data_IF_005607554034
#
_entry.id   IF_005607554034
#
_cell.length_a   1.000
_cell.length_b   1.000
_cell.length_c   1.000
_cell.angle_alpha   90.00
_cell.angle_beta   90.00
_cell.angle_gamma   90.00
#
_symmetry.space_group_name_H-M   'P 1'
#
loop_
_entity.id
_entity.type
_entity.pdbx_description
1 polymer ?
#
# COMPACT_ATOMS: atom_id res chain seq x y z
N UNK A 1 -11.97 2.02 88.53
CA UNK A 1 -12.32 2.67 87.61
C UNK A 1 -11.63 1.68 86.41
N UNK A 2 -12.49 0.55 86.25
CA UNK A 2 -12.14 -0.33 85.08
C UNK A 2 -12.66 0.25 83.82
N UNK A 3 -11.81 0.44 82.50
CA UNK A 3 -12.10 0.61 81.09
C UNK A 3 -12.14 -0.67 80.43
N UNK A 4 -13.36 -1.02 80.48
CA UNK A 4 -13.40 -2.51 79.13
C UNK A 4 -13.09 -2.17 77.84
N UNK A 5 -11.86 -2.74 77.34
CA UNK A 5 -11.60 -2.75 75.69
C UNK A 5 -12.53 -4.14 75.24
N UNK A 6 -13.36 -3.53 74.39
CA UNK A 6 -13.87 -4.32 73.86
C UNK A 6 -13.61 -4.88 72.46
N UNK A 7 -13.69 -5.98 72.18
CA UNK A 7 -13.55 -7.12 70.83
C UNK A 7 -13.36 -6.88 69.63
N UNK A 8 -13.34 -5.30 69.39
CA UNK A 8 -13.57 -5.27 68.04
C UNK A 8 -12.24 -4.83 67.21
N UNK A 9 -11.32 -4.44 68.06
CA UNK A 9 -9.82 -4.00 67.46
C UNK A 9 -9.04 -4.93 66.65
N UNK A 10 -9.70 -6.16 66.74
CA UNK A 10 -8.84 -7.22 65.94
C UNK A 10 -8.77 -7.69 64.39
N UNK A 11 -9.81 -7.24 63.55
CA UNK A 11 -10.44 -7.72 62.51
C UNK A 11 -9.78 -6.64 61.27
N UNK A 12 -8.62 -5.78 61.33
CA UNK A 12 -8.56 -4.50 60.11
C UNK A 12 -6.83 -5.34 59.95
N UNK A 13 -6.13 -6.14 59.88
CA UNK A 13 -4.82 -6.34 59.98
C UNK A 13 -4.66 -7.63 59.22
N UNK A 14 -5.71 -8.03 58.24
CA UNK A 14 -5.68 -9.47 57.64
C UNK A 14 -6.04 -9.70 56.49
N UNK A 15 -5.97 -8.50 55.64
CA UNK A 15 -6.38 -8.65 54.19
C UNK A 15 -5.46 -7.98 53.05
N UNK A 16 -3.92 -7.01 53.83
CA UNK A 16 -2.86 -6.70 53.12
C UNK A 16 -2.00 -8.27 52.63
N UNK A 17 -2.61 -9.11 51.82
CA UNK A 17 -1.89 -10.66 51.63
C UNK A 17 -2.01 -10.53 50.06
N UNK A 18 -0.96 -10.58 49.72
CA UNK A 18 -0.50 -11.22 48.03
C UNK A 18 -1.42 -10.73 47.30
N UNK A 19 -1.47 -9.50 46.28
CA UNK A 19 -1.04 -9.57 45.45
C UNK A 19 0.10 -10.07 44.90
N UNK A 20 0.99 -11.16 44.76
CA UNK A 20 1.75 -11.65 44.18
C UNK A 20 1.58 -11.50 42.59
N UNK A 21 1.56 -10.47 41.98
CA UNK A 21 1.74 -10.25 40.48
C UNK A 21 2.88 -10.97 39.79
N UNK A 22 2.20 -11.78 39.01
CA UNK A 22 2.49 -12.83 37.91
C UNK A 22 2.72 -12.34 37.28
N UNK A 23 4.44 -10.96 37.27
CA UNK A 23 5.27 -10.46 36.03
C UNK A 23 6.22 -11.19 35.55
N UNK A 24 6.65 -10.82 34.55
CA UNK A 24 7.85 -11.82 33.95
C UNK A 24 8.94 -10.07 34.17
N UNK A 25 9.92 -10.48 34.85
CA UNK A 25 10.67 -9.55 34.46
C UNK A 25 11.60 -9.23 33.36
N UNK A 26 11.32 -7.79 33.18
CA UNK A 26 12.12 -7.37 31.94
C UNK A 26 13.07 -6.07 31.97
N UNK A 27 14.01 -6.67 30.96
CA UNK A 27 15.44 -6.20 30.94
C UNK A 27 15.50 -4.42 31.25
N UNK A 28 16.10 -3.76 31.84
CA UNK A 28 15.96 -2.56 32.02
C UNK A 28 16.23 -1.68 30.52
N UNK A 29 17.57 -2.06 30.07
CA UNK A 29 17.39 -1.95 28.31
C UNK A 29 15.98 -1.64 27.33
N UNK A 30 15.32 -2.54 27.84
CA UNK A 30 14.10 -2.38 27.31
C UNK A 30 12.95 -1.43 28.03
N UNK A 31 12.80 -1.47 29.47
CA UNK A 31 12.13 -0.21 29.58
C UNK A 31 12.72 0.86 29.36
N UNK A 32 14.17 1.30 29.58
CA UNK A 32 14.56 2.27 28.99
C UNK A 32 13.79 3.05 27.60
N UNK A 33 13.83 1.65 27.09
CA UNK A 33 13.10 2.10 25.37
C UNK A 33 11.30 2.56 25.27
N UNK A 34 10.90 2.15 26.65
CA UNK A 34 9.38 2.50 26.60
C UNK A 34 9.05 4.48 26.67
N UNK A 35 9.65 5.15 26.88
CA UNK A 35 9.98 6.47 26.97
C UNK A 35 9.85 7.21 25.73
N UNK A 36 10.78 6.66 24.48
CA UNK A 36 10.65 6.65 23.08
C UNK A 36 9.54 6.53 22.18
N UNK A 37 8.88 5.22 23.06
CA UNK A 37 7.96 4.74 21.98
C UNK A 37 6.63 5.84 21.74
N UNK A 38 5.67 6.10 21.00
CA UNK A 38 4.42 6.27 20.90
C UNK A 38 3.50 6.02 22.68
N UNK A 39 2.56 6.68 22.76
CA UNK A 39 1.78 6.76 23.91
C UNK A 39 0.91 5.34 23.43
N UNK A 40 0.27 5.19 22.36
CA UNK A 40 -0.22 3.85 21.88
C UNK A 40 0.32 3.11 20.89
N UNK A 41 0.49 1.91 21.16
CA UNK A 41 0.86 1.39 19.87
C UNK A 41 0.66 0.75 18.59
N UNK A 42 0.30 1.15 17.61
CA UNK A 42 -0.59 0.79 16.95
C UNK A 42 0.21 -0.68 16.34
N UNK A 43 -1.16 -1.44 15.38
CA UNK A 43 -0.36 -2.95 15.54
C UNK A 43 -0.05 -2.84 13.92
N UNK A 44 -0.59 -2.35 12.77
CA UNK A 44 0.25 -2.11 11.66
C UNK A 44 1.41 -1.52 11.23
N UNK A 45 1.28 -0.25 12.20
CA UNK A 45 2.81 0.93 11.79
C UNK A 45 3.38 0.34 12.74
N UNK A 46 3.68 -0.29 13.80
CA UNK A 46 4.74 -0.09 15.09
C UNK A 46 5.01 -1.94 15.09
N UNK A 47 3.86 -2.63 15.49
CA UNK A 47 3.91 -4.47 15.43
C UNK A 47 4.26 -5.25 14.11
N UNK A 48 2.88 -5.35 13.50
CA UNK A 48 2.87 -5.78 12.13
C UNK A 48 4.65 -5.97 11.35
N UNK A 49 5.26 -4.84 11.37
CA UNK A 49 6.57 -4.55 10.41
C UNK A 49 7.47 -5.06 10.93
N UNK A 50 7.78 -5.83 12.39
CA UNK A 50 8.31 -6.43 13.56
C UNK A 50 8.38 -7.70 13.27
N UNK A 51 6.92 -8.34 13.31
CA UNK A 51 6.64 -9.78 13.02
C UNK A 51 6.68 -10.26 11.67
N UNK A 52 6.35 -9.56 10.63
CA UNK A 52 7.02 -9.48 9.65
C UNK A 52 8.27 -10.18 8.92
N UNK A 53 9.05 -9.14 9.67
CA UNK A 53 10.30 -9.09 9.11
C UNK A 53 11.50 -9.97 10.23
N UNK A 54 11.00 -10.41 11.36
CA UNK A 54 11.43 -10.80 12.48
C UNK A 54 10.93 -12.23 12.72
N UNK A 55 9.90 -12.84 12.53
CA UNK A 55 9.14 -13.64 12.56
C UNK A 55 8.19 -14.85 11.70
N UNK A 56 7.94 -13.93 10.40
CA UNK A 56 6.84 -14.92 9.43
C UNK A 56 7.91 -15.78 9.03
N UNK A 57 9.31 -15.54 8.73
CA UNK A 57 10.04 -16.95 8.30
C UNK A 57 10.02 -17.92 8.66
N UNK A 58 9.18 -17.94 10.05
CA UNK A 58 9.13 -19.43 10.97
C UNK A 58 7.48 -19.47 11.53
N UNK A 59 7.26 -17.98 11.26
CA UNK A 59 5.87 -18.29 11.98
C UNK A 59 4.61 -17.35 11.19
N UNK A 60 4.83 -17.53 9.88
CA UNK A 60 4.06 -17.45 8.12
C UNK A 60 3.46 -17.75 7.88
N UNK A 61 2.57 -17.15 7.02
CA UNK A 61 2.16 -17.84 5.96
C UNK A 61 2.29 -18.84 4.93
N UNK A 62 3.65 -18.63 4.64
CA UNK A 62 4.64 -20.30 4.20
C UNK A 62 4.18 -21.77 4.84
N UNK A 63 4.07 -23.10 4.80
CA UNK A 63 3.83 -23.52 5.06
C UNK A 63 4.73 -24.71 5.44
N UNK A 64 6.08 -24.89 4.73
CA UNK A 64 7.09 -25.24 4.56
C UNK A 64 8.22 -25.22 5.67
N UNK A 65 8.31 -23.60 5.63
CA UNK A 65 8.94 -23.36 6.40
C UNK A 65 8.30 -22.81 7.82
N UNK A 66 7.21 -23.16 8.15
CA UNK A 66 6.16 -22.77 9.76
C UNK A 66 6.57 -23.82 10.78
N UNK A 67 7.15 -23.48 11.74
CA UNK A 67 7.25 -24.02 12.75
C UNK A 67 6.16 -24.10 14.08
N UNK A 68 5.69 -25.16 14.72
CA UNK A 68 4.81 -25.39 15.93
C UNK A 68 3.71 -24.99 15.51
N UNK A 69 3.09 -24.75 14.08
CA UNK A 69 1.79 -24.85 13.65
C UNK A 69 1.11 -23.38 13.94
N UNK A 70 2.64 -22.57 14.40
CA UNK A 70 1.85 -20.76 15.09
C UNK A 70 1.90 -20.43 13.66
N UNK A 71 1.01 -19.07 13.86
CA UNK A 71 0.82 -18.46 12.47
C UNK A 71 0.76 -17.20 13.01
N UNK A 72 1.71 -15.93 13.34
CA UNK A 72 1.46 -14.85 13.73
C UNK A 72 1.13 -13.66 12.66
N UNK A 73 0.80 -14.08 11.39
CA UNK A 73 -0.29 -13.50 10.41
C UNK A 73 -1.82 -13.52 10.57
N UNK A 74 -2.06 -14.45 11.22
CA UNK A 74 -3.54 -14.43 12.04
C UNK A 74 -3.48 -14.75 13.05
N UNK A 75 -4.71 -13.50 13.55
CA UNK A 75 -5.21 -13.59 14.61
C UNK A 75 -5.74 -14.00 16.07
N UNK A 76 -6.53 -15.28 15.32
CA UNK A 76 -6.96 -16.29 15.36
C UNK A 76 -6.18 -17.61 16.05
N UNK A 77 -5.06 -17.57 15.03
CA UNK A 77 -4.31 -18.64 15.48
C UNK A 77 -3.17 -17.54 16.72
N UNK A 78 -2.71 -16.32 16.59
CA UNK A 78 -1.96 -16.01 17.72
C UNK A 78 -2.29 -15.81 18.74
N UNK A 79 -3.48 -16.20 18.91
CA UNK A 79 -4.00 -15.70 20.75
C UNK A 79 -4.78 -17.02 21.10
N UNK A 80 -4.55 -18.11 20.04
CA UNK A 80 -4.99 -19.20 20.50
C UNK A 80 -3.94 -20.55 21.23
N UNK A 81 -4.47 -21.57 22.17
CA UNK A 81 -3.67 -22.33 22.37
C UNK A 81 -3.00 -22.91 21.48
N UNK A 82 -1.50 -23.60 21.66
CA UNK A 82 -1.09 -24.13 20.58
C UNK A 82 -0.99 -25.63 21.32
N UNK A 83 -0.46 -26.63 20.33
CA UNK A 83 -0.30 -27.93 20.77
C UNK A 83 0.56 -28.01 22.20
N UNK A 84 1.32 -27.34 22.29
CA UNK A 84 1.91 -27.37 23.53
C UNK A 84 1.16 -26.82 24.99
N UNK A 85 0.00 -26.40 24.61
CA UNK A 85 -0.94 -25.68 25.64
C UNK A 85 -0.85 -24.05 25.86
N UNK A 86 0.49 -23.79 25.60
CA UNK A 86 0.68 -22.16 25.54
C UNK A 86 0.15 -21.15 24.27
N UNK A 87 0.12 -19.94 24.86
CA UNK A 87 -0.52 -19.00 23.70
C UNK A 87 0.64 -18.41 23.42
N UNK A 88 0.78 -17.35 22.45
CA UNK A 88 1.88 -16.73 21.63
C UNK A 88 1.43 -15.37 22.30
N UNK A 89 0.39 -15.09 22.25
CA UNK A 89 0.05 -13.53 22.86
C UNK A 89 -0.97 -14.05 23.47
N UNK A 90 -1.16 -12.99 25.06
CA UNK A 90 -1.88 -12.93 25.90
C UNK A 90 -2.50 -11.39 26.09
N UNK A 91 -4.05 -11.04 25.95
CA UNK A 91 -4.18 -9.67 25.88
C UNK A 91 -3.37 -9.30 27.43
N UNK A 92 -2.77 -7.97 27.31
CA UNK A 92 -2.76 -7.16 28.74
C UNK A 92 -1.43 -7.91 29.76
N UNK A 93 -0.90 -9.13 29.50
CA UNK A 93 -0.23 -10.33 30.34
C UNK A 93 0.72 -10.48 29.21
N UNK A 94 2.32 -10.19 30.25
CA UNK A 94 3.50 -10.31 29.26
C UNK A 94 3.67 -11.25 30.05
N UNK A 95 3.73 -12.25 31.17
CA UNK A 95 3.69 -13.75 31.87
C UNK A 95 2.88 -14.63 31.15
N UNK A 96 1.53 -13.93 30.70
CA UNK A 96 0.95 -15.07 29.97
C UNK A 96 1.51 -15.18 28.38
N UNK A 97 2.01 -14.67 27.75
CA UNK A 97 2.43 -14.36 26.68
C UNK A 97 4.05 -15.32 26.41
N UNK A 98 3.82 -16.27 25.82
CA UNK A 98 4.62 -17.37 25.81
C UNK A 98 6.02 -16.84 24.69
N UNK A 99 5.29 -15.64 23.26
CA UNK A 99 6.12 -15.01 22.73
C UNK A 99 7.00 -14.00 23.63
N UNK A 100 6.99 -13.26 24.80
CA UNK A 100 7.34 -12.40 25.60
C UNK A 100 8.09 -12.85 26.61
N UNK A 101 7.97 -14.18 26.95
CA UNK A 101 8.96 -14.98 27.87
C UNK A 101 10.59 -15.47 26.92
N UNK A 102 9.97 -15.86 25.61
CA UNK A 102 11.13 -16.46 24.84
C UNK A 102 11.98 -15.42 23.94
N UNK A 103 11.31 -14.02 23.81
CA UNK A 103 11.98 -13.27 23.50
C UNK A 103 13.07 -12.31 23.99
N UNK A 104 13.17 -12.57 25.36
CA UNK A 104 14.10 -12.15 26.62
C UNK A 104 14.41 -13.40 26.67
N UNK A 105 14.50 -14.51 26.43
CA UNK A 105 15.18 -16.01 27.18
C UNK A 105 16.42 -15.70 27.23
N UNK A 106 17.81 -16.57 27.93
CA UNK A 106 19.20 -16.11 27.65
C UNK A 106 19.79 -17.31 26.84
N UNK A 107 18.77 -18.37 27.52
CA UNK A 107 19.05 -20.01 26.88
C UNK A 107 19.16 -20.02 25.01
N UNK A 108 19.94 -20.28 24.16
CA UNK A 108 20.25 -19.97 22.61
C UNK A 108 19.17 -20.96 22.31
N UNK A 109 18.59 -22.22 22.38
CA UNK A 109 17.80 -23.32 22.55
C UNK A 109 15.98 -23.15 22.48
N UNK A 110 15.85 -22.09 23.32
CA UNK A 110 15.01 -21.57 23.72
C UNK A 110 14.10 -20.22 23.52
N UNK A 111 15.22 -18.90 23.37
CA UNK A 111 14.97 -17.53 22.57
C UNK A 111 14.59 -17.77 21.41
N UNK A 112 14.03 -16.48 21.16
CA UNK A 112 12.77 -16.64 19.53
C UNK A 112 13.90 -14.71 19.36
N UNK A 113 13.52 -14.81 18.14
CA UNK A 113 14.35 -15.74 17.40
C UNK A 113 15.49 -16.39 17.58
N UNK A 114 15.20 -17.49 16.71
CA UNK A 114 16.86 -18.35 16.99
C UNK A 114 17.96 -17.92 16.81
N UNK A 115 19.33 -17.65 17.64
CA UNK A 115 20.34 -16.84 16.86
C UNK A 115 20.63 -17.39 15.93
N UNK A 116 20.82 -18.56 14.98
CA UNK A 116 21.44 -18.90 13.72
C UNK A 116 20.47 -18.32 12.21
N UNK A 117 18.99 -17.86 13.24
CA UNK A 117 18.74 -17.29 11.77
C UNK A 117 18.95 -15.97 11.69
N UNK A 118 19.52 -15.46 12.29
CA UNK A 118 20.39 -14.03 12.12
C UNK A 118 19.39 -12.58 12.01
N UNK A 119 17.61 -12.90 13.02
CA UNK A 119 17.12 -12.08 13.21
C UNK A 119 16.38 -12.04 14.78
N UNK A 120 17.67 -11.26 15.14
CA UNK A 120 17.25 -11.18 16.27
C UNK A 120 16.90 -9.87 16.68
N UNK A 121 16.20 -9.22 17.64
CA UNK A 121 15.20 -7.78 17.88
C UNK A 121 16.24 -6.97 18.31
N UNK A 122 16.17 -6.01 18.49
CA UNK A 122 16.71 -4.57 18.72
C UNK A 122 15.68 -4.31 20.43
N UNK A 123 16.71 -3.63 21.37
CA UNK A 123 15.78 -3.54 22.28
C UNK A 123 14.41 -2.42 22.19
N UNK A 124 14.56 -2.01 21.48
CA UNK A 124 12.98 -1.12 20.86
C UNK A 124 11.93 -1.79 20.45
N UNK A 125 12.68 -2.62 19.63
CA UNK A 125 11.14 -4.02 18.89
C UNK A 125 11.07 -4.62 19.94
N UNK A 126 11.62 -5.00 20.93
CA UNK A 126 11.04 -6.08 21.88
C UNK A 126 10.26 -5.11 22.94
N UNK A 127 10.79 -3.94 23.19
CA UNK A 127 9.74 -2.34 23.83
C UNK A 127 8.54 -2.35 23.25
N UNK A 128 8.27 -2.41 21.74
CA UNK A 128 7.21 -2.41 20.31
C UNK A 128 6.08 -3.67 21.20
N UNK A 129 6.49 -4.69 21.05
CA UNK A 129 5.76 -5.56 21.20
C UNK A 129 5.16 -5.69 22.59
N UNK A 130 6.11 -5.83 23.96
CA UNK A 130 5.70 -5.43 25.24
C UNK A 130 4.86 -4.57 25.62
N UNK A 131 5.04 -3.24 24.82
CA UNK A 131 3.86 -2.02 25.21
C UNK A 131 2.88 -2.79 24.40
N UNK A 132 2.95 -3.00 23.20
CA UNK A 132 1.37 -3.74 22.67
C UNK A 132 0.22 -4.67 23.47
N UNK A 133 1.28 -6.15 23.63
CA UNK A 133 1.10 -6.86 24.73
C UNK A 133 0.02 -6.26 25.99
N UNK A 134 1.19 -5.41 26.79
CA UNK A 134 0.28 -4.65 28.07
C UNK A 134 -1.02 -3.52 27.33
N UNK A 135 -1.31 -3.26 26.43
CA UNK A 135 -1.78 -1.88 25.66
C UNK A 135 -3.58 -2.93 25.75
N UNK A 136 -3.25 -4.61 25.90
CA UNK A 136 -4.18 -5.75 25.49
C UNK A 136 -4.32 -6.30 24.19
N UNK A 137 -2.80 -6.06 23.57
CA UNK A 137 -2.32 -6.55 21.70
C UNK A 137 -3.40 -6.49 21.27
N UNK A 138 -4.09 -5.68 20.92
CA UNK A 138 -5.19 -4.78 19.94
C UNK A 138 -4.74 -5.08 18.46
N UNK A 139 -5.23 -6.43 18.12
CA UNK A 139 -5.47 -6.62 16.45
C UNK A 139 -5.34 -5.77 15.53
N UNK A 140 -5.43 -5.29 14.20
CA UNK A 140 -5.75 -4.95 13.34
C UNK A 140 -5.90 -5.29 12.21
N UNK A 141 -6.58 -5.53 10.97
CA UNK A 141 -7.14 -6.00 9.95
C UNK A 141 -6.10 -5.10 9.39
N UNK A 142 -5.68 -5.31 8.14
CA UNK A 142 -4.51 -5.07 7.15
C UNK A 142 -4.69 -3.45 6.54
N UNK A 143 -4.30 -2.66 6.78
CA UNK A 143 -4.27 -0.97 6.66
C UNK A 143 -4.78 -0.74 5.23
N UNK A 144 -4.38 -1.65 4.33
CA UNK A 144 -4.93 -1.33 2.94
C UNK A 144 -6.47 -1.35 2.47
N UNK A 145 -6.55 -2.85 3.53
CA UNK A 145 -8.14 -3.24 3.02
C UNK A 145 -8.98 -2.71 4.10
N UNK A 146 -8.66 -1.61 4.85
CA UNK A 146 -9.51 -0.56 6.00
C UNK A 146 -10.14 0.24 4.92
N UNK A 147 -11.50 0.49 4.95
CA UNK A 147 -12.29 1.98 4.31
C UNK A 147 -11.38 2.92 5.12
N UNK A 148 -11.15 4.07 4.47
CA UNK A 148 -10.66 5.19 4.69
C UNK A 148 -11.55 5.94 5.50
N UNK A 149 -11.06 6.41 7.00
CA UNK A 149 -12.25 7.18 7.79
C UNK A 149 -11.84 8.88 7.66
N UNK A 150 -12.82 9.41 7.18
CA UNK A 150 -12.84 11.27 7.34
C UNK A 150 -12.34 12.00 8.56
N UNK A 151 -11.24 12.28 8.98
CA UNK A 151 -10.67 12.50 9.76
C UNK A 151 -10.84 14.41 9.64
N UNK A 152 -11.27 14.34 11.04
CA UNK A 152 -11.15 16.04 11.35
C UNK A 152 -10.44 16.74 11.68
N UNK A 153 -9.78 18.08 11.49
CA UNK A 153 -8.57 18.60 11.81
C UNK A 153 -8.81 18.89 13.54
N UNK A 154 -8.02 18.91 14.21
CA UNK A 154 -7.86 19.09 15.84
C UNK A 154 -7.97 20.82 15.89
N UNK A 155 -7.76 21.19 15.12
CA UNK A 155 -7.86 22.97 15.32
C UNK A 155 -9.08 23.01 15.18
N UNK A 156 -9.75 24.39 16.17
CA UNK A 156 -10.95 25.45 15.68
C UNK A 156 -10.17 27.13 14.78
N UNK A 157 -9.13 26.49 14.58
CA UNK A 157 -8.83 28.04 13.61
C UNK A 157 -9.97 28.18 12.69
N UNK A 158 -10.98 28.97 12.91
CA UNK A 158 -11.82 29.58 12.12
C UNK A 158 -10.94 30.32 10.63
N UNK A 159 -9.84 31.04 11.19
CA UNK A 159 -8.73 31.80 10.34
C UNK A 159 -8.29 31.08 8.73
N UNK A 160 -8.46 29.77 9.08
CA UNK A 160 -8.18 28.73 7.71
C UNK A 160 -8.95 28.25 7.10
N UNK A 161 -8.95 28.59 5.72
CA UNK A 161 -10.17 28.17 4.56
C UNK A 161 -10.26 26.90 4.15
N UNK A 162 -8.93 26.34 4.40
CA UNK A 162 -8.92 25.38 3.61
C UNK A 162 -8.41 23.89 4.55
N UNK A 163 -9.24 22.71 5.02
CA UNK A 163 -9.04 21.54 5.63
C UNK A 163 -7.55 20.89 5.73
N UNK A 164 -6.64 21.00 4.44
CA UNK A 164 -5.53 20.72 4.62
C UNK A 164 -4.72 21.65 5.42
N UNK A 165 -4.91 22.76 5.32
CA UNK A 165 -3.93 23.77 5.61
C UNK A 165 -4.18 23.10 7.55
N UNK A 166 -5.66 23.29 7.59
CA UNK A 166 -5.50 23.01 8.85
C UNK A 166 -4.87 21.48 9.54
N UNK A 167 -4.75 20.52 8.64
CA UNK A 167 -3.87 19.51 9.47
C UNK A 167 -2.07 20.14 9.40
N UNK A 168 -1.69 20.83 8.15
CA UNK A 168 -0.60 21.23 8.10
C UNK A 168 -0.39 22.02 9.32
N UNK A 169 -1.51 22.73 9.86
CA UNK A 169 -1.00 23.76 10.99
C UNK A 169 -1.04 23.20 12.45
N UNK A 170 -1.65 22.30 12.76
CA UNK A 170 -1.66 21.33 13.96
C UNK A 170 0.07 20.41 13.80
N UNK A 171 0.07 20.13 12.92
CA UNK A 171 1.58 19.58 12.83
C UNK A 171 2.68 20.95 13.43
N UNK A 172 2.52 21.57 12.49
CA UNK A 172 3.59 23.05 13.20
C UNK A 172 3.73 23.66 14.14
N UNK A 173 2.51 23.17 14.64
CA UNK A 173 2.06 23.83 16.37
C UNK A 173 2.44 22.78 17.18
N UNK A 174 2.48 22.01 17.02
CA UNK A 174 3.33 20.85 17.76
C UNK A 174 5.26 21.05 17.79
N UNK A 175 5.16 21.25 16.87
CA UNK A 175 6.76 21.36 16.02
C UNK A 175 7.39 22.77 16.36
N UNK A 176 6.31 23.58 17.11
CA UNK A 176 6.59 25.04 17.22
C UNK A 176 7.15 26.13 16.09
N UNK A 177 6.54 25.65 15.02
CA UNK A 177 6.70 26.17 13.51
C UNK A 177 5.47 27.27 13.06
N UNK A 178 5.68 27.52 12.24
CA UNK A 178 4.77 28.72 11.78
C UNK A 178 4.94 28.66 10.09
N UNK A 179 3.70 29.04 9.11
CA UNK A 179 3.57 29.32 8.15
C UNK A 179 4.84 30.04 7.41
N UNK A 180 5.44 29.86 6.32
CA UNK A 180 6.41 30.46 5.81
C UNK A 180 5.52 31.26 4.60
N UNK A 181 5.77 32.78 4.70
CA UNK A 181 4.95 34.12 3.78
C UNK A 181 4.58 33.07 2.49
N UNK A 182 3.67 33.59 1.83
CA UNK A 182 2.66 33.15 0.81
C UNK A 182 3.90 33.45 -0.29
N UNK A 183 4.26 32.92 -1.18
CA UNK A 183 4.90 32.91 -2.52
C UNK A 183 4.97 33.91 -3.21
N UNK A 184 5.52 34.62 -3.78
CA UNK A 184 5.56 35.74 -4.84
C UNK A 184 4.61 35.32 -6.18
N UNK A 185 3.93 36.26 -6.54
CA UNK A 185 3.44 35.71 -7.71
C UNK A 185 4.39 34.87 -9.28
N UNK A 186 5.28 35.52 -9.31
CA UNK A 186 6.16 34.75 -10.11
C UNK A 186 6.80 33.07 -9.80
N UNK A 187 6.69 33.29 -8.41
CA UNK A 187 6.55 31.74 -7.94
C UNK A 187 5.92 30.95 -7.94
N UNK A 188 5.06 31.28 -7.96
CA UNK A 188 3.47 30.66 -7.87
C UNK A 188 2.96 30.66 -9.34
N UNK A 189 3.22 30.97 -10.17
CA UNK A 189 3.26 30.91 -12.00
C UNK A 189 4.04 29.50 -11.89
N UNK A 190 5.38 29.73 -11.44
CA UNK A 190 6.54 29.04 -12.11
C UNK A 190 5.99 27.38 -11.49
N UNK A 191 5.54 27.42 -10.32
CA UNK A 191 5.08 26.26 -9.88
C UNK A 191 3.96 25.46 -10.42
N UNK A 192 2.25 26.06 -11.06
CA UNK A 192 1.24 25.71 -10.77
C UNK A 192 1.52 25.41 -12.81
N UNK A 193 2.37 25.62 -13.14
CA UNK A 193 2.67 25.33 -14.60
C UNK A 193 4.14 24.36 -14.84
N UNK A 194 4.32 23.67 -14.32
CA UNK A 194 5.40 23.15 -13.72
C UNK A 194 4.42 21.45 -13.55
N UNK A 195 4.01 21.52 -12.21
CA UNK A 195 2.97 20.73 -11.83
C UNK A 195 1.85 20.33 -12.82
N UNK A 196 1.54 21.46 -13.03
CA UNK A 196 -0.36 20.71 -14.57
C UNK A 196 0.19 20.48 -15.76
N UNK A 197 0.97 21.68 -16.11
CA UNK A 197 1.98 20.84 -17.84
C UNK A 197 2.98 20.04 -18.10
N UNK A 198 3.86 20.56 -16.83
CA UNK A 198 5.31 20.29 -16.96
C UNK A 198 6.44 21.01 -17.35
N UNK A 199 5.88 22.16 -17.84
CA UNK A 199 6.66 23.20 -18.41
C UNK A 199 6.74 24.53 -18.01
N UNK A 200 7.61 25.38 -18.17
CA UNK A 200 7.71 26.81 -17.72
C UNK A 200 6.15 27.82 -18.12
N UNK A 201 5.82 28.98 -17.45
CA UNK A 201 4.80 29.80 -18.40
C UNK A 201 6.18 30.23 -19.60
N UNK A 202 5.73 30.89 -20.41
CA UNK A 202 6.04 32.02 -21.56
C UNK A 202 6.32 33.14 -21.12
N UNK A 203 7.18 34.37 -21.63
CA UNK A 203 7.50 35.23 -20.96
C UNK A 203 5.34 36.11 -20.92
N UNK A 204 5.04 35.95 -21.95
CA UNK A 204 3.35 36.44 -22.21
C UNK A 204 2.63 35.78 -21.13
N UNK A 205 2.61 34.90 -21.45
CA UNK A 205 1.12 34.09 -20.00
C UNK A 205 2.02 34.68 -18.67
N UNK A 206 3.09 34.59 -17.89
CA UNK A 206 3.69 35.35 -17.49
C UNK A 206 3.38 37.18 -17.04
N UNK A 207 3.46 37.65 -17.88
CA UNK A 207 3.31 38.93 -17.61
C UNK A 207 1.15 39.17 -17.51
N UNK A 208 0.48 38.44 -18.60
CA UNK A 208 -0.37 38.19 -18.23
C UNK A 208 -1.02 38.03 -16.81
N UNK A 209 -0.84 36.85 -16.01
CA UNK A 209 -0.72 36.64 -14.73
C UNK A 209 -0.24 37.66 -13.65
N UNK A 210 0.67 38.12 -13.90
CA UNK A 210 0.89 39.50 -13.17
C UNK A 210 0.40 40.60 -13.23
N UNK A 211 0.08 40.63 -14.52
CA UNK A 211 -0.88 41.89 -14.60
C UNK A 211 -1.95 42.44 -14.19
N UNK A 212 -2.77 40.63 -14.27
CA UNK A 212 -3.86 40.80 -13.54
C UNK A 212 -4.09 41.13 -11.80
N UNK A 213 -5.16 41.72 -11.75
CA UNK A 213 -5.42 42.53 -10.33
C UNK A 213 -6.85 41.54 -9.42
N UNK A 214 -7.59 40.76 -10.24
CA UNK A 214 -8.15 40.32 -9.88
C UNK A 214 -8.12 39.26 -8.58
N UNK A 215 -8.98 39.41 -7.52
CA UNK A 215 -8.69 37.91 -5.85
C UNK A 215 -9.09 36.74 -6.88
N UNK A 216 -9.32 36.19 -7.61
CA UNK A 216 -8.96 35.29 -8.75
C UNK A 216 -7.78 35.20 -9.66
N UNK A 217 -7.43 35.87 -9.69
CA UNK A 217 -6.18 35.73 -10.74
C UNK A 217 -5.16 34.15 -10.77
N UNK A 218 -5.62 33.89 -9.57
CA UNK A 218 -5.07 32.23 -9.18
C UNK A 218 -5.67 31.46 -9.77
N UNK A 219 -6.57 30.98 -9.45
CA UNK A 219 -7.69 30.21 -9.57
C UNK A 219 -7.96 30.65 -10.93
N UNK A 220 -8.22 31.65 -11.46
CA UNK A 220 -8.16 31.80 -13.04
C UNK A 220 -7.32 31.30 -13.92
N UNK A 221 -6.07 31.15 -13.34
CA UNK A 221 -4.71 30.93 -13.90
C UNK A 221 -4.88 28.65 -13.69
N UNK A 222 -5.02 28.14 -12.60
CA UNK A 222 -5.01 27.18 -12.19
C UNK A 222 -6.24 26.57 -13.48
N UNK A 223 -7.45 27.37 -13.36
CA UNK A 223 -8.38 26.77 -14.48
C UNK A 223 -8.60 26.86 -15.90
N UNK A 224 -7.78 27.73 -16.56
CA UNK A 224 -6.96 27.65 -17.83
C UNK A 224 -5.98 26.89 -18.04
N UNK A 225 -5.12 25.78 -17.01
CA UNK A 225 -3.77 25.36 -17.37
C UNK A 225 -4.54 24.01 -17.57
N UNK A 226 -5.57 24.15 -16.71
CA UNK A 226 -6.44 22.50 -16.43
C UNK A 226 -7.34 21.94 -17.70
N UNK A 227 -7.49 23.04 -18.32
CA UNK A 227 -8.02 22.94 -19.61
C UNK A 227 -7.57 22.89 -20.90
N UNK A 228 -6.07 22.98 -20.51
CA UNK A 228 -5.01 23.10 -21.98
C UNK A 228 -4.90 21.27 -22.22
N UNK A 229 -4.38 20.85 -23.56
CA UNK A 229 -4.21 20.03 -24.04
C UNK A 229 -2.97 19.23 -23.38
N UNK A 230 -1.61 20.27 -22.96
CA UNK A 230 -0.66 19.93 -22.71
C UNK A 230 -0.34 19.66 -21.19
N UNK A 231 -1.80 19.82 -20.50
CA UNK A 231 -2.51 19.51 -19.20
C UNK A 231 -2.66 17.37 -19.13
N UNK A 232 -3.54 17.83 -20.17
CA UNK A 232 -3.70 16.13 -20.31
C UNK A 232 -2.95 15.31 -20.90
N UNK A 233 -2.28 16.13 -21.61
CA UNK A 233 -0.44 15.00 -22.00
C UNK A 233 0.50 15.08 -20.72
N UNK A 234 0.63 15.93 -20.18
CA UNK A 234 1.40 15.44 -18.72
C UNK A 234 0.57 14.34 -17.70
N UNK A 235 -0.79 14.42 -17.78
CA UNK A 235 -1.81 13.36 -17.12
C UNK A 235 -1.40 12.01 -17.31
N UNK A 236 -1.12 12.18 -19.10
CA UNK A 236 -1.67 10.90 -19.53
C UNK A 236 -0.39 9.64 -19.14
N UNK A 237 0.90 11.11 -18.87
CA UNK A 237 2.17 9.80 -19.23
C UNK A 237 1.99 9.12 -17.91
N UNK A 238 1.70 9.39 -16.68
CA UNK A 238 2.16 8.18 -15.46
C UNK A 238 1.52 7.29 -15.74
N UNK A 239 0.11 7.27 -16.46
CA UNK A 239 -0.83 6.31 -17.03
C UNK A 239 0.14 5.30 -18.10
N UNK A 240 0.56 5.75 -18.84
CA UNK A 240 1.20 5.21 -19.81
C UNK A 240 2.29 4.52 -19.53
N UNK A 241 3.43 5.05 -18.49
CA UNK A 241 4.37 4.47 -18.00
C UNK A 241 3.53 2.79 -17.01
N UNK A 242 2.69 3.55 -15.82
CA UNK A 242 2.16 2.40 -15.28
C UNK A 242 1.59 1.29 -16.63
N UNK A 243 0.93 1.54 -17.36
CA UNK A 243 0.39 0.61 -18.32
C UNK A 243 1.52 -0.12 -19.68
N UNK A 244 2.97 0.25 -19.06
CA UNK A 244 3.96 -0.11 -19.57
C UNK A 244 3.73 0.22 -21.30
N UNK A 245 2.88 1.39 -21.95
CA UNK A 245 3.10 1.60 -23.39
C UNK A 245 4.47 1.76 -24.10
N UNK A 246 4.42 0.80 -25.32
CA UNK A 246 5.31 1.18 -26.08
C UNK A 246 4.57 0.59 -27.11
N UNK A 247 5.22 1.49 -28.79
CA UNK A 247 4.75 0.70 -30.19
C UNK A 247 5.96 0.08 -30.46
N UNK A 248 6.87 -0.63 -29.65
CA UNK A 248 7.34 -1.70 -29.87
C UNK A 248 7.00 -2.82 -29.14
N UNK A 249 7.77 -4.06 -29.28
CA UNK A 249 7.20 -5.28 -28.83
C UNK A 249 8.15 -5.36 -27.55
N UNK A 250 8.97 -5.02 -27.21
CA UNK A 250 9.96 -4.60 -26.07
C UNK A 250 10.91 -5.63 -25.81
N UNK A 251 10.58 -7.26 -26.51
CA UNK A 251 11.90 -8.31 -26.27
C UNK A 251 12.65 -8.43 -27.52
N UNK A 252 13.64 -9.08 -27.15
CA UNK A 252 14.36 -9.72 -28.31
C UNK A 252 15.36 -8.14 -29.49
N UNK A 253 14.18 -9.24 -30.60
CA UNK A 253 14.46 -7.77 -31.71
C UNK A 253 14.17 -6.51 -31.80
N UNK A 254 13.16 -6.28 -30.64
CA UNK A 254 12.18 -5.20 -29.82
C UNK A 254 11.84 -4.28 -31.46
N UNK A 255 11.27 -5.21 -32.26
CA UNK A 255 10.61 -4.75 -33.31
C UNK A 255 8.87 -3.92 -33.11
N UNK A 256 8.89 -3.00 -33.75
CA UNK A 256 7.63 -2.22 -34.33
C UNK A 256 6.06 -2.63 -34.04
N UNK A 257 4.73 -2.29 -33.69
CA UNK A 257 3.87 -2.42 -33.70
C UNK A 257 2.81 -1.39 -33.17
N UNK A 258 1.42 -1.50 -34.01
CA UNK A 258 0.71 -0.49 -33.57
C UNK A 258 -0.13 -0.25 -32.15
N UNK A 259 0.55 0.42 -31.58
CA UNK A 259 -0.48 0.85 -29.94
C UNK A 259 -0.56 2.11 -29.53
N UNK A 260 -0.24 2.88 -30.44
CA UNK A 260 -0.53 4.75 -30.42
C UNK A 260 -2.04 4.57 -30.84
N UNK A 261 -3.11 3.94 -31.34
CA UNK A 261 -4.70 3.83 -31.59
C UNK A 261 -5.02 4.49 -29.98
N UNK A 262 -4.78 3.02 -28.93
CA UNK A 262 -5.04 2.86 -27.55
C UNK A 262 -3.99 4.02 -26.71
N UNK A 263 -2.97 4.76 -27.01
CA UNK A 263 -2.61 6.20 -26.62
C UNK A 263 -3.24 7.29 -27.12
N UNK A 264 -4.14 7.39 -27.59
CA UNK A 264 -4.88 8.36 -28.06
C UNK A 264 -6.25 8.29 -27.55
N UNK A 265 -6.95 7.18 -27.19
CA UNK A 265 -7.99 6.80 -26.58
C UNK A 265 -7.62 7.28 -25.36
N UNK A 266 -6.12 6.99 -24.62
CA UNK A 266 -6.21 7.81 -23.07
C UNK A 266 -5.92 8.84 -23.20
N UNK A 267 -5.55 9.47 -23.71
CA UNK A 267 -5.45 10.79 -23.96
C UNK A 267 -7.09 11.86 -24.19
N UNK A 268 -7.79 10.82 -25.42
CA UNK A 268 -9.14 11.60 -25.40
C UNK A 268 -10.28 11.04 -24.00
N UNK A 269 -9.91 9.79 -23.46
CA UNK A 269 -10.37 9.81 -21.81
C UNK A 269 -9.74 11.03 -20.94
N UNK A 270 -8.93 11.06 -20.54
CA UNK A 270 -8.15 12.30 -19.58
C UNK A 270 -8.72 13.47 -20.08
N UNK A 271 -8.89 13.94 -21.19
CA UNK A 271 -9.13 15.94 -22.21
C UNK A 271 -10.71 15.53 -21.52
N UNK A 272 -11.63 14.37 -21.87
CA UNK A 272 -13.25 14.19 -20.93
C UNK A 272 -13.28 14.21 -19.79
N UNK A 273 -12.25 14.08 -18.78
CA UNK A 273 -12.87 13.38 -17.33
C UNK A 273 -13.37 12.49 -17.12
N UNK A 274 -13.52 10.97 -18.17
CA UNK A 274 -14.56 10.10 -18.16
C UNK A 274 -14.46 9.44 -16.55
N UNK A 275 -15.17 9.21 -15.92
CA UNK A 275 -15.30 8.64 -14.83
C UNK A 275 -14.69 7.47 -14.64
N UNK A 276 -13.70 7.25 -13.34
CA UNK A 276 -12.95 6.44 -13.11
C UNK A 276 -13.20 4.88 -13.79
N UNK A 277 -14.62 4.90 -12.72
CA UNK A 277 -14.94 3.24 -12.69
C UNK A 277 -15.39 2.63 -14.66
N UNK A 278 -15.63 3.91 -14.81
CA UNK A 278 -15.69 3.57 -16.93
C UNK A 278 -14.38 3.65 -17.48
N UNK A 279 -13.54 4.62 -16.88
CA UNK A 279 -12.09 4.21 -17.22
C UNK A 279 -11.96 2.70 -17.18
N UNK A 280 -11.73 2.19 -15.90
CA UNK A 280 -11.06 0.77 -15.22
C UNK A 280 -12.17 0.11 -16.42
N UNK A 281 -13.62 -0.01 -16.46
CA UNK A 281 -13.89 -1.31 -16.88
C UNK A 281 -13.98 -1.45 -18.43
N UNK A 282 -13.72 -0.52 -19.15
CA UNK A 282 -13.45 0.01 -20.65
C UNK A 282 -11.87 -0.92 -20.79
N UNK A 283 -11.02 -1.00 -20.22
CA UNK A 283 -9.69 -1.25 -20.03
C UNK A 283 -9.41 -2.81 -19.68
N UNK A 284 -10.24 -3.00 -18.56
CA UNK A 284 -10.21 -4.50 -18.55
C UNK A 284 -11.41 -5.19 -19.47
N UNK A 285 -12.24 -4.82 -19.35
CA UNK A 285 -13.75 -5.62 -20.42
C UNK A 285 -14.63 -4.92 -20.96
N UNK A 286 -13.37 -3.94 -21.91
CA UNK A 286 -14.61 -3.25 -22.60
C UNK A 286 -15.37 -3.80 -23.87
N UNK A 287 -14.54 -5.07 -24.52
CA UNK A 287 -15.23 -5.83 -25.19
C UNK A 287 -16.08 -6.91 -24.93
N UNK A 288 -16.29 -7.02 -23.38
CA UNK A 288 -17.23 -7.90 -23.18
C UNK A 288 -18.97 -7.11 -22.41
N UNK A 289 -19.05 -5.95 -22.87
CA UNK A 289 -19.67 -4.63 -23.02
C UNK A 289 -21.36 -5.21 -23.39
N UNK A 290 -22.39 -5.27 -23.09
CA UNK A 290 -23.58 -5.28 -24.24
C UNK A 290 -23.12 -4.57 -25.38
N UNK A 291 -23.20 -4.91 -26.94
CA UNK A 291 -22.92 -4.09 -28.02
C UNK A 291 -21.67 -3.43 -28.23
N UNK A 292 -20.03 -3.86 -27.66
CA UNK A 292 -19.34 -3.19 -27.33
C UNK A 292 -19.63 -2.33 -28.71
N UNK A 293 -18.67 -0.92 -28.06
CA UNK A 293 -18.75 0.10 -29.47
C UNK A 293 -16.44 -0.18 -29.56
N UNK A 294 -16.44 0.21 -30.98
CA UNK A 294 -15.33 0.15 -31.40
C UNK A 294 -14.20 0.67 -30.03
N UNK A 295 -14.80 2.03 -30.31
CA UNK A 295 -13.99 2.69 -28.59
C UNK A 295 -13.80 2.01 -27.43
N UNK A 296 -14.75 1.78 -27.61
CA UNK A 296 -15.03 0.48 -26.11
C UNK A 296 -13.76 -1.09 -26.11
N UNK A 297 -14.29 -1.33 -27.08
CA UNK A 297 -12.99 -2.56 -27.95
C UNK A 297 -11.56 -2.30 -27.69
N UNK A 298 -11.29 -1.07 -28.23
CA UNK A 298 -9.83 -0.16 -28.58
C UNK A 298 -9.02 -0.16 -27.08
N UNK A 299 -9.86 0.22 -26.14
CA UNK A 299 -9.73 0.56 -24.34
C UNK A 299 -8.97 -0.86 -24.30
N UNK A 300 -9.78 -1.80 -24.37
CA UNK A 300 -9.08 -3.02 -23.90
C UNK A 300 -7.89 -3.85 -23.95
N UNK A 301 -6.81 -2.78 -24.89
CA UNK A 301 -5.37 -2.82 -25.80
C UNK A 301 -4.54 -2.64 -24.40
N UNK A 302 -4.80 -1.76 -23.55
CA UNK A 302 -4.51 -2.28 -22.19
C UNK A 302 -3.78 -3.37 -22.13
N UNK A 303 -4.57 -4.19 -22.28
CA UNK A 303 -3.90 -5.97 -21.64
C UNK A 303 -2.96 -6.36 -22.81
N UNK A 304 -2.88 -5.64 -24.10
CA UNK A 304 -1.65 -5.89 -24.99
C UNK A 304 -0.33 -5.51 -24.76
N UNK A 305 -0.55 -4.47 -23.80
CA UNK A 305 0.81 -3.50 -23.89
C UNK A 305 2.02 -4.69 -22.74
N UNK A 306 1.70 -5.84 -22.80
CA UNK A 306 2.76 -6.83 -22.30
C UNK A 306 3.69 -6.58 -23.05
N UNK A 307 5.03 -6.97 -22.62
CA UNK A 307 6.02 -7.04 -23.48
C UNK A 307 5.84 -8.60 -24.48
N UNK A 308 6.50 -8.59 -25.10
CA UNK A 308 6.50 -9.60 -26.16
C UNK A 308 7.60 -10.33 -27.13
N UNK A 309 7.67 -11.84 -27.44
CA UNK A 309 9.78 -12.18 -27.39
C UNK A 309 9.18 -13.12 -29.02
N UNK A 310 10.01 -12.70 -29.79
CA UNK A 310 10.26 -13.04 -31.32
C UNK A 310 11.68 -14.04 -31.60
N UNK A 311 12.28 -14.74 -29.61
CA UNK A 311 13.66 -15.01 -29.99
C UNK A 311 13.07 -16.54 -30.55
N UNK A 312 13.66 -17.26 -31.61
CA UNK A 312 13.83 -18.30 -31.61
C UNK A 312 14.39 -19.26 -30.90
N UNK A 313 13.71 -20.56 -30.67
CA UNK A 313 14.08 -21.36 -29.52
C UNK A 313 13.20 -21.50 -28.53
N UNK A 314 11.99 -20.29 -28.48
CA UNK A 314 11.79 -20.32 -27.01
C UNK A 314 10.21 -21.57 -26.88
N UNK A 315 9.36 -21.73 -26.07
CA UNK A 315 8.75 -22.53 -26.07
C UNK A 315 7.46 -21.64 -25.93
N UNK A 316 6.57 -21.99 -26.77
CA UNK A 316 5.15 -20.88 -27.04
C UNK A 316 4.31 -20.84 -25.93
N UNK A 317 4.25 -22.16 -25.12
CA UNK A 317 2.99 -22.14 -24.47
C UNK A 317 3.64 -21.24 -23.20
N UNK A 318 5.09 -21.32 -22.70
CA UNK A 318 5.82 -20.74 -21.46
C UNK A 318 5.70 -19.15 -21.82
N UNK A 319 6.11 -18.72 -22.85
CA UNK A 319 6.02 -17.25 -23.40
C UNK A 319 4.56 -16.60 -23.02
N UNK A 320 3.47 -17.75 -23.73
CA UNK A 320 1.72 -17.38 -23.54
C UNK A 320 1.43 -16.77 -22.07
N UNK A 321 1.75 -17.77 -21.46
CA UNK A 321 1.94 -17.87 -19.94
C UNK A 321 2.47 -16.53 -18.94
N UNK A 322 3.49 -16.47 -19.38
CA UNK A 322 4.48 -15.42 -19.18
C UNK A 322 3.78 -13.80 -19.60
N UNK A 323 2.94 -13.87 -20.64
CA UNK A 323 2.26 -12.59 -20.71
C UNK A 323 0.80 -12.58 -20.00
N UNK A 324 0.14 -13.79 -19.50
CA UNK A 324 -0.84 -14.12 -18.76
C UNK A 324 -0.56 -13.47 -17.40
N UNK A 325 1.05 -13.50 -16.86
CA UNK A 325 1.02 -13.21 -15.87
C UNK A 325 1.31 -11.91 -15.63
N UNK A 326 1.89 -11.45 -16.62
CA UNK A 326 2.49 -10.28 -16.86
C UNK A 326 1.04 -9.20 -16.84
N UNK A 327 -0.06 -9.76 -17.34
CA UNK A 327 -1.28 -8.87 -17.35
C UNK A 327 -1.90 -9.00 -15.70
N UNK A 328 -2.12 -9.73 -15.24
CA UNK A 328 -2.29 -10.05 -14.03
C UNK A 328 -1.35 -9.01 -12.63
N UNK A 329 -0.13 -9.02 -12.66
CA UNK A 329 0.55 -8.00 -12.24
C UNK A 329 0.69 -6.68 -12.86
N UNK A 330 0.09 -6.36 -14.04
CA UNK A 330 -0.21 -4.82 -14.09
C UNK A 330 -1.35 -4.80 -13.88
N UNK A 331 -2.50 -5.13 -13.64
CA UNK A 331 -3.91 -5.24 -13.16
C UNK A 331 -3.69 -5.06 -11.96
N UNK A 332 -2.91 -5.68 -11.34
CA UNK A 332 -2.63 -5.12 -9.69
C UNK A 332 -2.20 -4.24 -9.54
N UNK A 333 -0.59 -3.80 -9.63
CA UNK A 333 -0.34 -2.62 -9.93
C UNK A 333 -0.66 -1.61 -10.34
N UNK A 334 -1.62 -1.53 -11.59
CA UNK A 334 -2.12 -0.16 -11.87
C UNK A 334 -3.34 -0.16 -11.13
N UNK A 335 -4.11 -0.49 -11.18
CA UNK A 335 -5.47 -0.46 -10.61
C UNK A 335 -5.74 -0.61 -9.11
N UNK A 336 -5.33 -1.33 -8.53
CA UNK A 336 -5.25 -1.85 -6.85
C UNK A 336 -4.35 -1.20 -6.03
N UNK A 337 -3.21 -0.95 -6.57
CA UNK A 337 -1.75 -0.60 -6.26
C UNK A 337 -1.25 -1.52 -4.92
N UNK A 338 -1.00 -2.77 -5.58
CA UNK A 338 -0.95 -4.43 -4.77
C UNK A 338 0.40 -4.90 -5.92
N UNK A 339 1.18 -4.84 -5.04
CA UNK A 339 2.50 -6.02 -5.43
C UNK A 339 1.75 -7.78 -5.51
N UNK A 340 1.45 -8.33 -7.03
CA UNK A 340 1.22 -9.52 -6.54
C UNK A 340 2.34 -10.77 -6.90
N UNK A 341 2.97 -10.01 -7.57
CA UNK A 341 4.14 -11.21 -8.19
C UNK A 341 4.70 -12.25 -6.74
N UNK A 342 5.03 -11.92 -5.80
CA UNK A 342 5.54 -12.72 -4.45
C UNK A 342 4.34 -13.78 -4.41
N UNK A 343 2.80 -13.92 -4.74
CA UNK A 343 2.04 -14.82 -4.62
C UNK A 343 2.29 -15.96 -5.80
N UNK A 344 2.73 -15.71 -6.84
CA UNK A 344 2.94 -16.69 -8.35
C UNK A 344 3.59 -18.08 -7.37
N UNK A 345 4.47 -17.76 -6.73
CA UNK A 345 5.55 -19.03 -6.03
C UNK A 345 4.83 -19.79 -4.39
N UNK A 346 4.33 -18.34 -3.46
CA UNK A 346 3.84 -18.71 -2.41
C UNK A 346 2.97 -17.89 -2.08
N UNK A 347 2.47 -18.29 -0.80
CA UNK A 347 1.05 -16.94 -0.25
C UNK A 347 2.11 -15.71 0.27
N UNK A 348 1.68 -14.60 -0.38
CA UNK A 348 2.08 -13.46 -0.03
C UNK A 348 2.88 -13.30 1.44
N UNK A 349 3.69 -12.63 1.43
CA UNK A 349 4.37 -12.51 2.95
C UNK A 349 3.57 -11.45 3.95
N UNK A 350 3.87 -10.15 2.99
CA UNK A 350 3.49 -9.08 3.68
C UNK A 350 1.96 -9.06 3.72
N UNK A 351 1.31 -9.34 2.90
CA UNK A 351 -0.40 -8.66 2.51
C UNK A 351 -1.62 -9.82 2.33
N UNK A 352 -2.37 -9.94 2.71
CA UNK A 352 -3.59 -11.00 2.76
C UNK A 352 -3.70 -11.54 1.25
N UNK A 353 -3.01 -11.91 0.52
CA UNK A 353 -2.79 -12.68 -1.18
C UNK A 353 -2.27 -14.15 -0.83
N UNK A 354 -3.64 -15.13 -0.90
CA UNK A 354 -2.54 -16.49 -1.10
C UNK A 354 -2.36 -16.53 -2.91
N UNK A 355 -1.44 -17.59 -3.00
CA UNK A 355 -1.23 -18.52 -4.01
C UNK A 355 -2.37 -18.56 -4.62
N UNK A 356 -3.36 -19.14 -4.14
CA UNK A 356 -4.82 -19.20 -4.94
C UNK A 356 -5.44 -18.44 -5.37
N UNK A 357 -5.42 -17.48 -4.49
CA UNK A 357 -6.02 -15.77 -5.03
C UNK A 357 -5.30 -15.19 -6.90
N UNK A 358 -3.75 -15.46 -6.67
CA UNK A 358 -3.02 -15.01 -7.80
C UNK A 358 -3.58 -15.64 -8.74
N UNK A 359 -3.66 -17.19 -8.85
CA UNK A 359 -4.12 -18.04 -9.64
C UNK A 359 -5.48 -18.13 -9.93
N UNK A 360 -6.27 -17.57 -9.38
CA UNK A 360 -7.84 -17.06 -9.25
C UNK A 360 -7.79 -16.03 -10.37
N UNK A 361 -6.95 -15.32 -9.99
CA UNK A 361 -7.11 -13.97 -10.70
C UNK A 361 -6.13 -13.81 -12.18
N UNK A 362 -5.59 -14.66 -11.91
CA UNK A 362 -4.59 -15.18 -13.36
C UNK A 362 -5.55 -16.01 -14.44
N UNK A 363 -6.49 -16.31 -13.82
CA UNK A 363 -7.29 -17.34 -14.69
C UNK A 363 -8.68 -16.24 -15.55
N UNK A 364 -8.48 -15.28 -15.63
CA UNK A 364 -9.55 -14.15 -15.81
C UNK A 364 -8.66 -13.68 -17.38
N UNK A 365 -7.26 -14.05 -17.63
CA UNK A 365 -6.36 -13.34 -18.46
C UNK A 365 -6.14 -14.72 -19.77
N UNK A 366 -6.56 -16.12 -19.25
CA UNK A 366 -5.63 -17.17 -19.89
C UNK A 366 -6.84 -17.71 -20.92
N UNK A 367 -8.00 -17.06 -21.02
CA UNK A 367 -8.91 -17.11 -22.01
C UNK A 367 -8.12 -16.24 -23.44
N UNK A 368 -7.56 -15.51 -23.45
CA UNK A 368 -7.05 -14.86 -24.96
C UNK A 368 -6.06 -15.52 -25.34
N UNK A 369 -6.59 -15.67 -26.79
CA UNK A 369 -5.88 -16.49 -27.59
C UNK A 369 -5.30 -15.86 -28.45
N UNK A 370 -3.89 -16.00 -28.27
CA UNK A 370 -2.15 -15.30 -28.54
C UNK A 370 -1.25 -16.72 -28.40
N UNK A 371 -0.07 -16.35 -29.13
CA UNK A 371 1.36 -17.10 -29.45
C UNK A 371 1.85 -16.64 -28.60
N UNK A 372 2.75 -17.25 -27.88
CA UNK A 372 3.66 -16.87 -27.31
C UNK A 372 5.02 -16.24 -27.63
N UNK A 373 5.23 -17.05 -28.80
CA UNK A 373 5.96 -16.44 -29.91
C UNK A 373 5.90 -15.35 -31.09
N UNK A 374 6.04 -14.57 -31.21
CA UNK A 374 6.02 -13.60 -31.96
C UNK A 374 6.75 -14.12 -33.29
N UNK A 375 6.66 -12.91 -34.46
CA UNK A 375 7.51 -12.30 -35.50
C UNK A 375 8.71 -11.07 -34.74
N UNK A 376 9.77 -10.93 -35.96
CA UNK A 376 10.50 -9.76 -34.99
C UNK A 376 9.94 -8.51 -35.29
N UNK A 377 8.90 -8.35 -36.42
CA UNK A 377 8.26 -7.07 -36.90
C UNK A 377 6.55 -7.39 -37.51
N UNK A 378 5.57 -6.40 -37.16
CA UNK A 378 4.55 -6.81 -37.59
C UNK A 378 3.47 -6.70 -36.11
N UNK A 379 2.03 -7.16 -36.66
CA UNK A 379 1.20 -7.31 -35.66
C UNK A 379 0.70 -8.23 -35.61
N UNK A 380 0.65 -9.02 -34.15
CA UNK A 380 0.44 -9.97 -34.19
C UNK A 380 -1.22 -9.86 -32.98
N UNK A 381 -2.00 -11.01 -33.14
CA UNK A 381 -3.22 -11.47 -32.83
C UNK A 381 -3.18 -11.46 -31.11
N UNK A 382 -4.34 -10.98 -30.54
CA UNK A 382 -5.65 -10.49 -31.12
C UNK A 382 -5.54 -9.68 -31.80
N UNK A 383 -6.01 -8.96 -32.76
CA UNK A 383 -6.32 -7.70 -33.62
C UNK A 383 -7.55 -7.10 -33.51
N UNK A 384 -7.24 -5.41 -33.60
CA UNK A 384 -8.56 -4.83 -33.68
C UNK A 384 -9.12 -3.80 -34.77
N UNK A 385 -8.94 -4.79 -36.13
CA UNK A 385 -8.80 -3.74 -37.32
C UNK A 385 -9.37 -2.15 -37.21
N UNK A 386 -8.85 -1.06 -37.18
CA UNK A 386 -9.91 0.36 -37.66
C UNK A 386 -10.19 0.70 -38.50
N UNK A 387 -11.10 1.28 -38.72
CA UNK A 387 -11.51 2.08 -39.50
C UNK A 387 -10.88 3.57 -39.61
N UNK A 388 -10.70 4.23 -40.60
CA UNK A 388 -9.66 5.24 -41.08
C UNK A 388 -10.86 6.96 -40.51
N UNK A 389 -12.07 6.41 -40.31
CA UNK A 389 -13.05 7.38 -39.19
C UNK A 389 -12.61 7.52 -37.98
N UNK A 390 -11.81 6.60 -37.15
CA UNK A 390 -11.21 6.52 -35.63
C UNK A 390 -10.92 7.35 -35.32
N UNK A 391 -9.53 7.99 -36.22
CA UNK A 391 -8.04 8.25 -36.06
C UNK A 391 -8.39 9.75 -35.74
N UNK A 392 -9.49 10.49 -35.23
CA UNK A 392 -9.54 11.98 -35.18
C UNK A 392 -9.76 12.10 -33.71
#
# INVERSE_FOLDING_TARGET
MLLMITKKDFAVIGLAGFLLSCSIEVPTEIIDEYSNLPEVVDFNYNVKPILSDRCYQCHGPDENTRKAGLRLDVESIAFSKLKSGKTAFSSGSLYKSESAKRIIHDDPEIVMPPPESNLALTNREKAIIFKWIEQGAKWKEHWAFLPPKKQKPKTNSNTLQYPIDQFIKNRLDQEGLNFSPKASKTTLARRVYLDLIGLPPSIEELDTFLNDKSDKAYENLVDRLLDTDAHTERMTLDWLDLARYADSHGLHADGARTMWPWRDWVLKAFKQNMPYNQFVTWQLAGDLLPNATQEQKLATAFNRNSPMTAEGGVIDEEWRLHYVFDRTETLSTAFMGLTVACAKCHDHKFDPISQKDYFQLTAFFNNIRELGMTGDDGEFGPLLPLSNNCLL
#
